data_IF_258058560744
#
_entry.id   IF_258058560744
#
_cell.length_a   1.000
_cell.length_b   1.000
_cell.length_c   1.000
_cell.angle_alpha   90.00
_cell.angle_beta   90.00
_cell.angle_gamma   90.00
#
_symmetry.space_group_name_H-M   'P 1'
#
loop_
_entity.id
_entity.type
_entity.pdbx_description
1 polymer ?
#
# COMPACT_ATOMS: atom_id res chain seq x y z
N UNK A 1 -5.01 26.07 -13.37
CA UNK A 1 -4.30 25.35 -12.27
C UNK A 1 -4.52 24.07 -11.68
N UNK A 2 -5.96 23.89 -12.24
CA UNK A 2 -6.10 22.27 -11.35
C UNK A 2 -5.29 21.43 -12.69
N UNK A 3 -5.19 21.28 -13.81
CA UNK A 3 -4.47 20.45 -14.96
C UNK A 3 -3.45 20.62 -14.60
N UNK A 4 -2.75 21.07 -13.78
CA UNK A 4 -1.23 21.96 -13.87
C UNK A 4 -0.55 20.53 -12.17
N UNK A 5 -2.04 20.84 -11.10
CA UNK A 5 -1.75 20.00 -10.15
C UNK A 5 -1.74 18.56 -10.58
N UNK A 6 -2.87 18.19 -11.28
CA UNK A 6 -2.99 16.61 -11.83
C UNK A 6 -1.63 16.10 -12.72
N UNK A 7 -1.34 17.27 -13.52
CA UNK A 7 0.85 16.69 -14.51
C UNK A 7 1.03 16.41 -13.75
N UNK A 8 1.41 17.82 -12.34
CA UNK A 8 2.50 17.14 -11.54
C UNK A 8 2.35 15.89 -10.53
N UNK A 9 1.27 15.83 -10.26
CA UNK A 9 0.76 14.40 -9.53
C UNK A 9 0.75 13.37 -10.12
N UNK A 10 0.72 13.02 -11.88
CA UNK A 10 0.92 12.19 -12.58
C UNK A 10 2.39 12.22 -12.98
N UNK A 11 3.46 13.14 -13.01
CA UNK A 11 4.52 13.35 -13.05
C UNK A 11 5.50 12.79 -11.65
N UNK A 12 4.74 12.76 -10.22
CA UNK A 12 5.42 12.48 -9.42
C UNK A 12 4.82 10.72 -9.07
N UNK A 13 3.66 10.67 -9.47
CA UNK A 13 3.14 9.25 -9.54
C UNK A 13 4.08 8.26 -10.15
N UNK A 14 4.24 9.10 -11.41
CA UNK A 14 5.32 7.75 -13.02
C UNK A 14 6.96 7.84 -12.10
N UNK A 15 7.51 8.65 -11.14
CA UNK A 15 8.61 9.39 -10.93
C UNK A 15 8.84 8.01 -9.92
N UNK A 16 7.83 8.10 -8.55
CA UNK A 16 7.39 7.10 -7.66
C UNK A 16 8.20 5.25 -8.53
N UNK A 17 6.84 5.34 -9.73
CA UNK A 17 7.01 4.17 -9.89
C UNK A 17 8.05 3.29 -10.83
N UNK A 18 9.16 4.76 -11.70
CA UNK A 18 10.02 4.20 -12.42
C UNK A 18 11.04 4.48 -10.85
N UNK A 19 11.23 4.50 -9.98
CA UNK A 19 12.38 4.77 -8.83
C UNK A 19 12.27 3.18 -8.29
N UNK A 20 10.88 2.43 -8.32
CA UNK A 20 10.88 1.47 -7.62
C UNK A 20 11.26 0.09 -8.32
N UNK A 21 10.95 0.53 -9.70
CA UNK A 21 11.57 -0.38 -10.98
C UNK A 21 12.85 -0.45 -10.75
N UNK A 22 13.66 1.11 -10.82
CA UNK A 22 15.43 1.29 -10.28
C UNK A 22 15.67 0.04 -9.18
N UNK A 23 14.99 0.03 -7.90
CA UNK A 23 15.36 -0.17 -7.36
C UNK A 23 15.70 -1.93 -7.25
N UNK A 24 14.35 -2.35 -8.05
CA UNK A 24 14.02 -3.85 -8.30
C UNK A 24 15.74 -4.22 -9.38
N UNK A 25 15.82 -3.11 -10.02
CA UNK A 25 16.82 -3.37 -11.29
C UNK A 25 18.36 -3.45 -10.28
N UNK A 26 18.48 -2.30 -9.62
CA UNK A 26 19.69 -2.61 -9.00
C UNK A 26 19.41 -3.72 -8.29
N UNK A 27 18.64 -4.40 -7.64
CA UNK A 27 18.77 -5.63 -6.40
C UNK A 27 19.15 -6.51 -7.67
N UNK A 28 18.41 -6.94 -8.72
CA UNK A 28 19.03 -8.12 -9.73
C UNK A 28 20.08 -8.04 -10.15
N UNK A 29 20.31 -6.91 -10.39
CA UNK A 29 22.48 -7.35 -11.19
C UNK A 29 23.29 -6.67 -9.63
N UNK A 30 23.21 -6.38 -8.37
CA UNK A 30 24.04 -6.24 -7.51
C UNK A 30 24.13 -7.47 -6.61
N UNK A 31 22.89 -7.96 -6.06
CA UNK A 31 22.59 -8.31 -5.07
C UNK A 31 22.87 -9.98 -5.01
N UNK A 32 22.49 -10.14 -6.65
CA UNK A 32 22.31 -12.06 -7.23
C UNK A 32 21.30 -12.53 -7.43
N UNK A 33 21.02 -13.83 -8.13
CA UNK A 33 19.85 -14.35 -8.82
C UNK A 33 19.03 -14.95 -7.60
N UNK A 34 19.49 -15.12 -6.56
CA UNK A 34 18.68 -15.24 -5.42
C UNK A 34 18.16 -13.78 -4.72
N UNK A 35 17.11 -13.32 -4.88
CA UNK A 35 16.50 -12.10 -3.82
C UNK A 35 16.93 -12.47 -2.63
N UNK A 36 17.68 -11.71 -1.86
CA UNK A 36 17.85 -12.00 -0.33
C UNK A 36 17.18 -11.39 0.52
N UNK A 37 16.30 -12.25 1.66
CA UNK A 37 15.17 -11.54 2.53
C UNK A 37 15.90 -9.95 3.10
N UNK A 38 16.42 -9.40 2.42
CA UNK A 38 17.13 -7.48 2.59
C UNK A 38 17.59 -7.54 1.41
N UNK A 39 16.51 -7.13 0.52
CA UNK A 39 16.55 -6.18 -0.97
C UNK A 39 15.90 -4.45 -1.01
N UNK A 40 16.52 -4.32 -1.82
CA UNK A 40 16.44 -2.32 -1.56
C UNK A 40 14.86 -2.70 -1.68
N UNK A 41 14.27 -3.33 -2.41
CA UNK A 41 12.91 -3.41 -3.10
C UNK A 41 11.99 -3.49 -1.88
N UNK A 42 12.49 -4.70 -0.88
CA UNK A 42 11.63 -4.71 0.24
C UNK A 42 11.31 -3.36 1.23
N UNK A 43 12.76 -3.03 1.53
CA UNK A 43 12.85 -2.04 1.81
C UNK A 43 12.09 -0.98 1.43
N UNK A 44 12.07 -0.47 -0.04
CA UNK A 44 11.05 0.81 -0.86
C UNK A 44 9.56 0.36 -0.28
N UNK A 45 9.52 -1.20 -0.29
CA UNK A 45 7.77 -1.48 0.02
C UNK A 45 7.57 -1.30 1.21
N UNK A 46 8.13 -1.89 2.50
CA UNK A 46 8.14 -1.61 3.71
C UNK A 46 7.87 -0.28 4.32
N UNK A 47 8.62 1.00 3.19
CA UNK A 47 8.96 2.42 3.99
C UNK A 47 7.88 2.79 3.17
N UNK A 48 7.21 2.51 2.03
CA UNK A 48 5.65 2.85 1.46
C UNK A 48 4.60 2.36 2.06
N UNK A 49 4.22 1.01 2.63
CA UNK A 49 3.75 0.82 3.79
C UNK A 49 3.43 1.12 5.06
N UNK A 50 4.87 1.45 5.37
CA UNK A 50 4.57 2.56 6.56
C UNK A 50 4.21 4.10 6.65
N UNK A 51 4.63 4.49 5.42
CA UNK A 51 3.79 5.72 5.23
C UNK A 51 2.37 5.81 5.21
N UNK A 52 2.30 4.67 4.48
CA UNK A 52 0.35 4.45 3.89
C UNK A 52 -0.51 4.99 5.48
N UNK A 53 0.29 3.67 6.45
CA UNK A 53 -0.31 3.64 7.90
C UNK A 53 -0.11 4.72 8.76
N UNK A 54 0.85 5.46 8.42
CA UNK A 54 1.14 7.10 9.68
C UNK A 54 0.37 7.77 8.97
N UNK A 55 -0.03 7.81 7.78
CA UNK A 55 -0.87 9.18 6.88
C UNK A 55 -2.29 9.17 6.85
N UNK A 56 -3.11 7.47 7.31
CA UNK A 56 -4.28 6.76 7.98
C UNK A 56 -4.61 7.00 9.33
N UNK A 57 -3.25 6.82 10.15
CA UNK A 57 -3.48 7.08 11.66
C UNK A 57 -3.59 8.73 11.70
N UNK A 58 -2.21 9.43 11.21
CA UNK A 58 -3.17 10.73 11.50
C UNK A 58 -4.33 11.06 10.94
N UNK A 59 -4.83 10.93 9.92
CA UNK A 59 -6.43 11.28 9.84
C UNK A 59 -7.31 10.63 10.32
N UNK A 60 -7.32 9.51 11.26
CA UNK A 60 -8.15 8.95 12.00
C UNK A 60 -7.89 10.05 13.11
N UNK A 61 -6.79 10.39 13.66
CA UNK A 61 -6.77 11.44 14.75
C UNK A 61 -7.23 13.00 14.35
N UNK A 62 -7.27 13.07 13.17
CA UNK A 62 -7.90 14.80 12.48
C UNK A 62 -9.04 14.89 11.97
N UNK A 63 -9.81 13.71 11.36
CA UNK A 63 -10.85 14.10 10.98
C UNK A 63 -12.19 12.89 12.26
N UNK A 64 -12.50 13.37 12.65
CA UNK A 64 -13.21 12.04 13.65
C UNK A 64 -14.54 11.61 13.38
N UNK A 65 -14.96 12.63 11.78
CA UNK A 65 -15.80 12.66 11.37
C UNK A 65 -15.91 11.24 10.18
N UNK A 66 -14.84 10.35 9.78
CA UNK A 66 -14.25 9.86 8.82
C UNK A 66 -13.11 8.75 9.69
N UNK A 67 -12.87 8.95 11.08
CA UNK A 67 -11.80 8.05 11.74
C UNK A 67 -12.13 6.70 11.64
N UNK A 68 -13.05 6.06 12.19
CA UNK A 68 -13.52 4.38 12.19
C UNK A 68 -12.71 3.83 10.45
N UNK A 69 -12.91 4.50 9.29
CA UNK A 69 -12.82 4.36 8.44
C UNK A 69 -11.15 4.39 8.11
N UNK A 70 -10.73 5.40 8.25
CA UNK A 70 -8.93 5.82 8.69
C UNK A 70 -8.45 4.71 9.60
N UNK A 71 -8.99 4.29 10.43
CA UNK A 71 -8.58 2.90 11.59
C UNK A 71 -8.55 1.87 10.81
N UNK A 72 -9.51 1.46 10.18
CA UNK A 72 -10.00 -0.14 9.72
C UNK A 72 -8.47 0.17 8.19
N UNK A 73 -8.67 0.98 7.49
CA UNK A 73 -7.76 0.91 5.94
C UNK A 73 -6.53 1.34 6.55
N UNK A 74 -6.21 2.03 7.71
CA UNK A 74 -4.92 2.21 8.53
C UNK A 74 -3.86 0.56 9.44
N UNK A 75 -4.73 0.07 9.42
CA UNK A 75 -4.87 -1.26 10.13
C UNK A 75 -4.96 -2.19 9.31
N UNK A 76 -5.66 -2.11 8.02
CA UNK A 76 -5.23 -3.31 6.77
C UNK A 76 -3.69 -3.00 6.29
N UNK A 77 -3.10 -1.68 6.00
CA UNK A 77 -2.38 -2.01 5.64
C UNK A 77 -1.09 -1.80 6.21
N UNK A 78 -0.78 -2.00 8.06
CA UNK A 78 -0.21 -2.47 9.25
C UNK A 78 -0.39 -4.09 9.19
N UNK A 79 -1.01 -4.29 8.98
CA UNK A 79 -1.51 -6.03 9.00
C UNK A 79 -0.14 -6.47 7.52
N UNK A 80 -0.38 -5.98 6.54
CA UNK A 80 0.03 -5.88 5.77
C UNK A 80 2.00 -5.35 5.60
N UNK A 81 1.74 -4.51 6.16
CA UNK A 81 3.15 -3.74 6.43
C UNK A 81 4.03 -5.18 7.87
N UNK A 82 3.41 -5.73 8.81
CA UNK A 82 3.99 -6.93 9.45
C UNK A 82 4.10 -8.10 8.42
N UNK A 83 2.94 -8.00 7.20
CA UNK A 83 3.66 -9.41 6.17
C UNK A 83 4.82 -9.25 6.25
N UNK A 84 5.13 -7.97 5.38
CA UNK A 84 6.68 -7.71 4.31
C UNK A 84 7.56 -8.17 5.07
N UNK A 85 7.54 -7.59 6.99
CA UNK A 85 8.45 -7.71 7.90
C UNK A 85 8.87 -9.21 8.21
N UNK A 86 8.16 -10.17 7.47
CA UNK A 86 7.95 -11.51 7.81
C UNK A 86 9.82 -11.59 7.98
N UNK A 87 10.54 -11.77 7.13
CA UNK A 87 11.76 -11.70 7.47
C UNK A 87 12.61 -11.51 8.71
N UNK A 88 11.80 -10.18 8.63
CA UNK A 88 12.51 -9.52 10.08
C UNK A 88 11.59 -10.35 11.61
N UNK A 89 11.14 -10.75 11.45
CA UNK A 89 10.47 -11.45 12.40
C UNK A 89 10.55 -12.81 12.63
N UNK A 90 10.95 -13.74 11.81
CA UNK A 90 11.09 -14.84 11.61
C UNK A 90 12.62 -15.57 11.83
N UNK A 91 13.53 -13.90 12.41
CA UNK A 91 14.83 -14.46 13.02
C UNK A 91 14.56 -14.12 15.00
N UNK A 92 13.44 -13.74 14.94
CA UNK A 92 12.84 -14.41 16.64
C UNK A 92 12.16 -15.92 16.99
N UNK A 93 11.80 -15.93 15.69
CA UNK A 93 10.97 -17.61 15.68
C UNK A 93 10.31 -17.52 14.13
N UNK A 94 10.42 -19.00 13.47
CA UNK A 94 9.89 -18.74 12.25
C UNK A 94 8.10 -18.97 12.41
N UNK A 95 7.86 -18.06 11.26
CA UNK A 95 6.11 -17.97 11.47
C UNK A 95 5.77 -17.10 12.80
N UNK A 96 6.83 -16.33 13.38
CA UNK A 96 6.11 -15.53 14.57
C UNK A 96 5.42 -14.37 14.15
N UNK A 97 5.34 -13.97 12.87
CA UNK A 97 5.04 -12.12 12.28
C UNK A 97 3.35 -12.61 12.12
N UNK A 98 3.13 -14.29 11.78
CA UNK A 98 1.78 -14.19 11.70
C UNK A 98 0.49 -14.11 12.74
N UNK A 99 1.19 -14.42 13.87
CA UNK A 99 0.65 -13.72 14.95
C UNK A 99 0.50 -12.26 15.23
N UNK A 100 1.31 -10.95 15.34
CA UNK A 100 1.49 -10.17 14.84
C UNK A 100 0.74 -9.21 14.36
N UNK A 101 0.71 -10.45 13.02
CA UNK A 101 -0.64 -9.95 11.61
C UNK A 101 -1.98 -10.10 12.29
N UNK A 102 -2.19 -11.14 12.93
CA UNK A 102 -3.60 -11.58 13.75
C UNK A 102 -3.79 -10.65 14.82
N UNK A 103 -3.01 -10.74 15.46
CA UNK A 103 -3.60 -9.53 16.41
C UNK A 103 -3.51 -7.92 16.40
N UNK A 104 -2.76 -7.37 15.36
CA UNK A 104 -3.20 -6.41 14.72
C UNK A 104 -4.30 -6.32 14.00
N UNK A 105 -4.65 -7.13 13.23
CA UNK A 105 -5.77 -7.31 12.37
C UNK A 105 -6.69 -7.32 13.27
N UNK A 106 -7.13 -8.14 14.46
CA UNK A 106 -8.42 -8.37 15.03
C UNK A 106 -8.09 -6.74 16.18
N UNK A 107 -7.40 -6.08 16.74
CA UNK A 107 -7.62 -5.02 17.24
C UNK A 107 -7.73 -3.87 16.34
N UNK A 108 -7.27 -3.95 15.26
CA UNK A 108 -7.66 -2.58 14.18
C UNK A 108 -9.34 -3.10 13.67
N UNK A 109 -10.16 -4.01 13.97
CA UNK A 109 -11.92 -4.08 13.79
C UNK A 109 -12.21 -4.01 15.05
N UNK A 110 -11.74 -4.11 16.36
CA UNK A 110 -12.68 -4.13 17.55
C UNK A 110 -13.63 -2.47 17.16
N UNK A 111 -12.65 -1.42 17.08
CA UNK A 111 -13.37 -0.38 17.04
C UNK A 111 -14.46 0.13 16.32
N UNK A 112 -14.11 -0.20 14.80
CA UNK A 112 -14.86 -0.01 13.83
C UNK A 112 -16.00 -1.10 13.42
N UNK A 113 -15.80 -2.50 14.51
CA UNK A 113 -16.82 -3.48 14.33
C UNK A 113 -17.99 -2.95 15.53
N UNK A 114 -17.53 -2.07 16.60
CA UNK A 114 -18.68 -1.82 18.27
C UNK A 114 -19.47 -0.70 17.20
N UNK A 115 -18.67 -0.16 16.23
CA UNK A 115 -19.46 1.39 15.75
C UNK A 115 -19.75 1.00 14.69
N UNK A 116 -20.08 0.00 13.69
CA UNK A 116 -20.55 -0.98 12.76
C UNK A 116 -21.19 0.45 11.46
N UNK A 117 -22.31 0.93 12.71
CA UNK A 117 -23.09 1.56 11.39
C UNK A 117 -22.48 3.05 11.29
N UNK A 118 -21.87 3.52 12.23
CA UNK A 118 -21.15 4.74 11.60
C UNK A 118 -19.89 4.63 10.45
N UNK A 119 -19.44 2.80 11.18
CA UNK A 119 -18.40 2.18 10.12
C UNK A 119 -18.47 2.34 8.52
N UNK A 120 -19.62 1.81 8.23
CA UNK A 120 -20.56 1.81 6.96
C UNK A 120 -20.86 2.71 6.39
N UNK A 121 -21.01 4.02 6.95
CA UNK A 121 -21.91 5.05 6.68
C UNK A 121 -20.60 5.92 6.05
N UNK A 122 -18.94 5.86 7.15
CA UNK A 122 -17.93 6.16 6.51
C UNK A 122 -17.25 5.62 5.34
N UNK A 123 -17.50 4.86 5.07
CA UNK A 123 -17.20 3.71 4.15
C UNK A 123 -17.74 4.04 3.11
N UNK A 124 -19.19 3.91 2.66
CA UNK A 124 -19.89 4.63 1.82
C UNK A 124 -19.81 5.76 1.72
N UNK A 125 -19.35 7.42 2.75
CA UNK A 125 -18.50 8.07 2.26
C UNK A 125 -17.12 8.35 1.68
N UNK A 126 -16.52 7.36 1.78
CA UNK A 126 -15.19 6.79 1.48
C UNK A 126 -14.63 6.92 -0.43
N UNK A 127 -16.29 5.79 -0.51
CA UNK A 127 -16.51 5.36 -2.15
C UNK A 127 -16.93 6.12 -2.65
N UNK A 128 -17.25 7.51 -2.39
CA UNK A 128 -17.94 8.32 -3.26
C UNK A 128 -16.36 9.34 -3.55
N UNK A 129 -14.75 9.02 -3.10
CA UNK A 129 -13.79 9.88 -3.44
C UNK A 129 -13.48 9.58 -4.35
N UNK A 130 -12.57 9.91 -5.46
CA UNK A 130 -11.87 9.43 -6.49
C UNK A 130 -11.03 8.96 -6.14
N UNK A 131 -9.62 9.21 -4.55
CA UNK A 131 -9.00 8.13 -4.64
C UNK A 131 -8.96 6.72 -3.72
N UNK A 132 -10.50 6.27 -3.63
CA UNK A 132 -11.10 5.36 -3.12
C UNK A 132 -10.68 4.27 -4.68
N UNK A 133 -10.93 4.81 -6.08
CA UNK A 133 -10.73 3.67 -7.28
C UNK A 133 -9.49 3.55 -7.33
N UNK A 134 -8.60 4.73 -6.56
CA UNK A 134 -7.23 4.19 -7.09
C UNK A 134 -6.47 3.26 -5.95
N UNK A 135 -7.49 3.64 -4.55
CA UNK A 135 -6.69 2.67 -3.79
C UNK A 135 -7.30 1.16 -3.91
N UNK A 136 -8.25 1.37 -4.14
CA UNK A 136 -8.60 -0.18 -4.92
C UNK A 136 -8.09 -0.78 -5.95
N UNK A 137 -7.85 -0.28 -6.79
CA UNK A 137 -6.71 -0.56 -8.32
C UNK A 137 -5.76 -1.14 -7.74
N UNK A 138 -4.94 -0.46 -6.92
CA UNK A 138 -3.65 -0.72 -6.11
C UNK A 138 -3.90 -1.92 -4.95
N UNK A 139 -5.02 -2.54 -4.53
CA UNK A 139 -5.10 -3.43 -3.52
C UNK A 139 -5.35 -4.68 -4.52
N UNK A 140 -6.09 -4.32 -5.56
CA UNK A 140 -6.27 -5.55 -6.81
C UNK A 140 -4.97 -5.84 -7.55
N UNK A 141 -3.93 -4.96 -7.60
CA UNK A 141 -2.51 -5.48 -8.14
C UNK A 141 -1.78 -5.86 -7.12
N UNK A 142 -1.93 -5.71 -5.94
CA UNK A 142 -1.21 -6.27 -5.14
C UNK A 142 -2.24 -7.78 -4.56
N UNK A 143 -3.18 -7.80 -4.30
CA UNK A 143 -4.10 -9.37 -3.36
C UNK A 143 -3.85 -9.85 -4.56
N UNK A 144 -3.98 -9.71 -5.98
CA UNK A 144 -4.70 -10.46 -7.13
C UNK A 144 -3.57 -10.61 -8.01
N UNK A 145 -3.49 -9.48 -8.26
CA UNK A 145 -2.51 -9.81 -9.96
C UNK A 145 -1.41 -9.85 -9.57
N UNK A 146 -0.64 -9.42 -8.38
CA UNK A 146 1.06 -10.24 -8.68
C UNK A 146 0.51 -11.46 -8.18
N UNK A 147 -0.34 -12.13 -7.27
CA UNK A 147 -0.19 -13.35 -6.99
C UNK A 147 -0.59 -14.00 -8.01
N UNK A 148 -1.34 -13.83 -9.11
CA UNK A 148 -1.48 -14.30 -10.53
C UNK A 148 -0.45 -14.34 -11.77
N UNK A 149 0.34 -13.70 -11.25
CA UNK A 149 1.91 -13.33 -12.26
C UNK A 149 3.08 -14.23 -11.07
N UNK A 150 2.77 -14.40 -9.99
CA UNK A 150 3.67 -15.27 -9.10
C UNK A 150 3.48 -16.21 -8.96
N UNK A 151 2.55 -16.96 -10.03
CA UNK A 151 2.44 -18.66 -10.28
C UNK A 151 3.27 -19.21 -11.07
N UNK A 152 4.42 -20.06 -10.47
CA UNK A 152 5.38 -20.97 -11.11
C UNK A 152 4.65 -21.50 -11.96
N UNK A 153 3.64 -22.29 -12.61
CA UNK A 153 3.07 -22.84 -13.53
C UNK A 153 3.05 -21.95 -15.06
N UNK A 154 2.33 -20.53 -14.76
CA UNK A 154 2.16 -19.96 -15.57
C UNK A 154 3.88 -19.37 -16.35
N UNK A 155 4.46 -19.47 -15.93
CA UNK A 155 6.53 -19.14 -16.18
C UNK A 155 6.60 -20.30 -16.54
N UNK A 156 6.55 -21.86 -16.31
CA UNK A 156 7.01 -22.81 -16.94
C UNK A 156 6.47 -23.23 -18.63
N UNK A 157 4.93 -23.09 -18.64
CA UNK A 157 4.44 -23.26 -19.89
C UNK A 157 4.52 -21.81 -20.64
N UNK A 158 5.27 -20.78 -20.08
CA UNK A 158 5.74 -19.21 -20.95
C UNK A 158 7.33 -19.62 -21.42
N UNK A 159 8.33 -19.84 -20.25
CA UNK A 159 9.67 -20.00 -20.77
C UNK A 159 9.90 -21.36 -21.36
N UNK A 160 9.23 -22.34 -20.80
CA UNK A 160 9.63 -23.91 -21.23
C UNK A 160 11.30 -24.34 -20.40
N UNK A 161 12.08 -24.67 -21.21
CA UNK A 161 13.65 -24.87 -20.98
C UNK A 161 14.35 -23.85 -20.58
N UNK A 162 14.06 -22.33 -20.93
CA UNK A 162 14.58 -21.55 -20.58
C UNK A 162 13.57 -20.56 -18.86
N UNK A 163 13.05 -21.70 -18.17
CA UNK A 163 12.42 -21.08 -16.85
C UNK A 163 13.85 -20.55 -15.99
N UNK A 164 13.83 -19.25 -15.90
CA UNK A 164 14.66 -18.92 -14.75
C UNK A 164 13.61 -17.87 -13.26
N UNK A 165 13.27 -18.71 -12.43
CA UNK A 165 12.73 -18.00 -10.93
C UNK A 165 13.08 -16.65 -10.55
N UNK A 166 14.45 -16.17 -11.65
CA UNK A 166 14.31 -14.63 -11.29
C UNK A 166 13.21 -13.95 -12.33
N UNK A 167 12.46 -14.60 -13.05
CA UNK A 167 11.79 -13.73 -13.93
C UNK A 167 10.32 -13.85 -13.51
N UNK A 168 10.45 -14.70 -12.94
CA UNK A 168 8.92 -14.71 -11.94
C UNK A 168 8.64 -13.83 -10.90
N UNK A 169 10.31 -13.84 -10.01
CA UNK A 169 10.36 -12.83 -9.02
C UNK A 169 10.40 -11.68 -9.28
N UNK A 170 10.72 -11.44 -10.50
CA UNK A 170 10.59 -9.81 -10.57
C UNK A 170 9.12 -9.59 -11.07
N UNK A 171 8.79 -10.11 -12.06
CA UNK A 171 7.40 -9.39 -12.26
C UNK A 171 6.12 -9.63 -10.96
N UNK A 172 6.48 -10.74 -10.10
CA UNK A 172 5.76 -10.55 -8.93
C UNK A 172 6.00 -9.55 -7.70
N UNK A 173 7.26 -9.62 -7.59
CA UNK A 173 7.65 -7.98 -6.72
C UNK A 173 7.58 -6.52 -7.82
N UNK A 174 7.71 -6.50 -8.84
CA UNK A 174 7.70 -5.41 -9.38
C UNK A 174 5.86 -4.79 -9.87
N UNK A 175 4.79 -6.21 -9.94
CA UNK A 175 3.63 -6.26 -9.70
C UNK A 175 2.93 -5.66 -8.12
N UNK A 176 4.04 -6.32 -7.14
CA UNK A 176 3.07 -5.76 -6.15
C UNK A 176 3.60 -4.12 -5.93
N UNK A 177 4.91 -3.96 -5.96
CA UNK A 177 5.31 -2.59 -5.40
C UNK A 177 4.86 -1.96 -6.90
N UNK A 178 4.31 -1.73 -7.62
CA UNK A 178 3.03 -1.19 -8.26
C UNK A 178 1.85 -0.95 -7.97
N UNK A 179 1.29 -2.10 -6.93
CA UNK A 179 0.09 -1.94 -6.41
C UNK A 179 0.17 -1.37 -5.34
N UNK A 180 1.91 -1.24 -4.33
CA UNK A 180 1.62 -0.05 -3.36
C UNK A 180 1.87 0.91 -3.82
N UNK A 181 2.53 1.49 -4.69
CA UNK A 181 2.77 3.20 -5.46
C UNK A 181 1.07 3.63 -5.18
N UNK A 182 -0.04 2.77 -5.88
CA UNK A 182 -1.22 2.98 -6.64
C UNK A 182 -1.87 3.37 -4.76
N UNK A 183 -1.83 3.19 -3.72
CA UNK A 183 -1.98 2.88 -2.64
C UNK A 183 -1.38 4.07 -2.05
N UNK A 184 -0.52 4.03 -2.22
CA UNK A 184 0.23 5.91 -1.33
C UNK A 184 0.15 6.49 -1.86
N UNK A 185 -0.47 6.91 -3.23
CA UNK A 185 -0.43 8.01 -4.32
C UNK A 185 -2.08 8.18 -3.84
N UNK A 186 -3.11 7.16 -3.86
CA UNK A 186 -4.68 7.43 -3.42
C UNK A 186 -4.81 8.01 -1.76
N UNK A 187 -3.54 7.32 -0.88
CA UNK A 187 -3.44 8.14 0.88
C UNK A 187 -2.87 9.28 0.64
N UNK A 188 -1.56 9.73 -0.30
CA UNK A 188 -1.51 11.57 -0.57
C UNK A 188 -2.36 12.02 -0.49
N UNK A 189 -2.99 11.64 -2.03
CA UNK A 189 -4.19 12.37 -2.56
C UNK A 189 -4.89 12.77 -1.87
N UNK A 190 -5.86 11.91 -0.91
CA UNK A 190 -6.39 12.05 0.16
C UNK A 190 -6.38 12.42 1.26
N UNK A 191 -4.85 12.59 1.76
CA UNK A 191 -4.65 13.40 2.64
C UNK A 191 -4.52 14.65 2.27
N UNK A 192 -4.14 15.15 1.10
CA UNK A 192 -3.86 16.10 0.75
C UNK A 192 -5.34 17.05 0.32
N UNK A 193 -6.21 16.33 -0.15
CA UNK A 193 -7.96 17.00 -0.37
C UNK A 193 -8.22 17.32 1.20
N UNK A 194 -7.97 16.30 2.30
CA UNK A 194 -8.75 16.91 3.56
C UNK A 194 -7.99 17.93 3.69
N UNK A 195 -6.91 18.56 4.15
CA UNK A 195 -5.76 19.57 4.19
C UNK A 195 -6.50 20.96 3.23
N UNK A 196 -6.86 20.68 2.42
CA UNK A 196 -7.45 21.97 1.01
C UNK A 196 -8.75 22.42 2.07
N UNK A 197 -9.51 21.23 2.14
CA UNK A 197 -11.04 21.59 2.35
C UNK A 197 -11.13 22.25 4.12
N UNK A 198 -9.97 21.69 4.86
CA UNK A 198 -10.18 22.13 6.28
C UNK A 198 -9.44 23.64 5.69
N UNK A 199 -8.98 23.65 5.38
CA UNK A 199 -8.50 24.99 5.09
C UNK A 199 -9.24 26.50 4.73
N UNK A 200 -10.01 25.70 3.83
CA UNK A 200 -11.03 26.72 3.02
C UNK A 200 -12.33 27.03 4.44
N UNK A 201 -12.66 25.93 4.78
CA UNK A 201 -13.58 25.60 6.02
C UNK A 201 -13.20 26.98 7.16
N UNK A 202 -12.09 26.95 7.34
CA UNK A 202 -11.01 27.86 8.24
C UNK A 202 -11.76 29.39 7.88
N UNK A 203 -11.00 29.52 6.52
CA UNK A 203 -11.07 31.19 6.16
C UNK A 203 -12.34 31.43 6.06
N UNK A 204 -13.43 30.81 5.47
CA UNK A 204 -14.75 31.23 5.27
C UNK A 204 -15.37 31.51 6.92
N UNK A 205 -14.77 30.65 7.98
CA UNK A 205 -15.16 31.47 9.54
C UNK A 205 -14.01 32.57 9.87
N UNK A 206 -13.40 32.71 9.32
CA UNK A 206 -12.74 33.74 9.72
C UNK A 206 -13.07 35.67 9.22
N UNK A 207 -14.02 35.06 8.33
CA UNK A 207 -14.73 36.12 7.41
C UNK A 207 -16.18 36.48 7.35
#
# INVERSE_FOLDING_TARGET
>A
MIVLKSFLFFVGAAAACALIVLCLWVDMRFVGHDIPELSLTEIMQETVLATIVFLHFRLAKMDESMRYCNILVGGFFLTMLIRELDALFDLISHGSWVWFALITALLALIRPVMHFRATLEQLAKYTQSPWYGILLSGLLAVLVFSRLFGMQVLWHDILEHGYMRVVKNAVEEGSESFGYMLCLAASLGYYVTFHTHARQKQSLRAA
#
